data_IF_142561045723
#
_entry.id   IF_142561045723
#
_cell.length_a   1.000
_cell.length_b   1.000
_cell.length_c   1.000
_cell.angle_alpha   90.00
_cell.angle_beta   90.00
_cell.angle_gamma   90.00
#
_symmetry.space_group_name_H-M   'P 1'
#
loop_
_entity.id
_entity.type
_entity.pdbx_description
1 polymer ?
#
# COMPACT_ATOMS: atom_id res chain seq x y z
N UNK A 1 11.13 24.99 -27.78
CA UNK A 1 10.54 24.54 -26.79
C UNK A 1 9.98 23.51 -27.63
N UNK A 2 9.49 22.04 -27.41
CA UNK A 2 8.78 21.53 -28.20
C UNK A 2 7.19 21.82 -27.51
N UNK A 3 5.98 21.58 -28.20
CA UNK A 3 4.92 22.31 -27.69
C UNK A 3 3.78 21.25 -28.20
N UNK A 4 2.79 20.66 -27.80
CA UNK A 4 2.29 19.39 -28.42
C UNK A 4 1.10 20.12 -29.41
N UNK A 5 1.40 19.39 -30.51
CA UNK A 5 0.40 20.25 -32.06
C UNK A 5 -1.19 19.95 -30.99
N UNK A 6 -1.58 19.09 -30.82
CA UNK A 6 -3.13 18.69 -30.41
C UNK A 6 -2.47 18.05 -28.80
N UNK A 7 -4.14 18.44 -28.30
CA UNK A 7 -3.89 17.48 -26.84
C UNK A 7 -3.99 15.92 -27.07
N UNK A 8 -3.82 15.28 -26.24
CA UNK A 8 -3.78 13.62 -25.92
C UNK A 8 -5.61 13.14 -26.22
N UNK A 9 -5.51 12.25 -26.45
CA UNK A 9 -6.56 11.75 -26.27
C UNK A 9 -7.14 11.00 -25.03
N UNK A 10 -8.78 10.61 -24.59
CA UNK A 10 -9.20 10.76 -23.40
C UNK A 10 -8.25 9.27 -22.88
N UNK A 11 -8.71 8.45 -23.73
CA UNK A 11 -8.13 7.03 -23.03
C UNK A 11 -6.66 7.04 -23.14
N UNK A 12 -5.66 7.94 -23.81
CA UNK A 12 -4.24 7.61 -23.60
C UNK A 12 -3.75 8.76 -22.37
N UNK A 13 -4.70 9.60 -21.66
CA UNK A 13 -4.81 9.99 -20.67
C UNK A 13 -4.93 9.20 -19.40
N UNK A 14 -6.13 8.79 -19.63
CA UNK A 14 -6.58 8.12 -18.40
C UNK A 14 -5.79 6.89 -18.29
N UNK A 15 -5.08 5.99 -19.37
CA UNK A 15 -4.17 4.53 -19.18
C UNK A 15 -2.43 5.31 -18.47
N UNK A 16 -2.27 6.65 -18.79
CA UNK A 16 -1.01 6.83 -17.96
C UNK A 16 -1.59 6.94 -16.39
N UNK A 17 -2.86 7.97 -15.91
CA UNK A 17 -3.14 8.26 -14.86
C UNK A 17 -3.23 6.81 -13.84
N UNK A 18 -3.76 5.56 -14.90
CA UNK A 18 -4.05 4.18 -14.14
C UNK A 18 -2.91 3.50 -13.94
N UNK A 19 -1.64 4.00 -14.37
CA UNK A 19 -0.24 3.27 -14.58
C UNK A 19 -0.06 3.89 -12.64
N UNK A 20 -0.06 5.20 -12.83
CA UNK A 20 -0.22 5.85 -11.40
C UNK A 20 -0.51 5.32 -10.30
N UNK A 21 -1.99 5.01 -10.22
CA UNK A 21 -2.89 4.66 -9.12
C UNK A 21 -2.42 3.30 -8.80
N UNK A 22 -2.30 2.52 -10.14
CA UNK A 22 -1.84 0.88 -9.60
C UNK A 22 -0.77 0.89 -8.97
N UNK A 23 0.18 1.50 -9.06
CA UNK A 23 1.42 1.68 -8.18
C UNK A 23 1.06 1.81 -6.71
N UNK A 24 0.09 2.39 -5.74
CA UNK A 24 -0.52 2.48 -4.91
C UNK A 24 -1.36 1.19 -4.60
N UNK A 25 -2.11 1.27 -5.47
CA UNK A 25 -2.94 -0.34 -5.19
C UNK A 25 -1.82 -1.20 -5.04
N UNK A 26 -0.81 -1.84 -5.44
CA UNK A 26 0.40 -2.59 -5.13
C UNK A 26 0.94 -2.13 -3.81
N UNK A 27 1.66 -1.10 -3.24
CA UNK A 27 1.58 -0.97 -2.05
C UNK A 27 0.51 -1.30 -1.07
N UNK A 28 -0.53 -1.07 -1.18
CA UNK A 28 -1.47 -1.18 -0.08
C UNK A 28 -1.78 -2.63 0.23
N UNK A 29 -1.77 -3.28 -1.11
CA UNK A 29 -1.69 -4.50 -0.64
C UNK A 29 -0.29 -5.11 -0.02
N UNK A 30 0.64 -4.56 0.30
CA UNK A 30 1.75 -5.01 0.79
C UNK A 30 1.44 -4.80 2.46
N UNK A 31 0.97 -3.38 2.22
CA UNK A 31 0.80 -3.08 3.83
C UNK A 31 -0.53 -3.66 4.84
N UNK A 32 -1.32 -4.01 4.28
CA UNK A 32 -2.19 -4.66 4.23
C UNK A 32 -1.60 -6.35 4.86
N UNK A 33 -0.96 -6.77 3.90
CA UNK A 33 -0.50 -8.27 4.17
C UNK A 33 0.67 -7.92 5.35
N UNK A 34 1.50 -6.92 5.39
CA UNK A 34 2.54 -6.52 6.91
C UNK A 34 1.78 -6.37 7.84
N UNK A 35 0.33 -5.57 7.49
CA UNK A 35 -0.02 -5.53 8.96
C UNK A 35 -1.42 -6.67 9.47
N UNK A 36 -1.34 -7.59 8.43
CA UNK A 36 -2.24 -8.38 9.26
C UNK A 36 -1.24 -9.78 9.75
N UNK A 37 0.45 -9.79 9.21
CA UNK A 37 1.72 -10.78 9.80
C UNK A 37 1.96 -9.72 11.01
N UNK A 38 1.93 -8.71 11.46
CA UNK A 38 2.41 -8.18 12.81
C UNK A 38 0.70 -8.20 13.71
N UNK A 39 -0.22 -8.31 13.15
CA UNK A 39 -1.41 -8.79 14.34
C UNK A 39 -1.35 -10.50 14.94
N UNK A 40 -1.34 -10.95 14.08
CA UNK A 40 -0.65 -12.65 14.15
C UNK A 40 0.30 -13.01 15.17
N UNK A 41 1.06 -12.21 15.94
CA UNK A 41 2.11 -12.25 16.25
C UNK A 41 3.23 -13.26 16.20
N UNK A 42 2.73 -13.88 15.11
CA UNK A 42 4.09 -15.23 14.69
C UNK A 42 4.98 -14.79 14.08
N UNK A 43 5.20 -14.01 13.23
CA UNK A 43 6.00 -13.34 12.42
C UNK A 43 7.72 -13.40 13.38
N UNK A 44 8.46 -13.77 12.89
CA UNK A 44 9.78 -13.82 13.48
C UNK A 44 10.91 -13.07 12.66
N UNK A 45 10.52 -12.59 11.59
CA UNK A 45 11.84 -11.17 10.92
C UNK A 45 11.76 -9.75 11.28
N UNK A 46 10.41 -9.44 11.76
CA UNK A 46 10.31 -7.98 11.98
C UNK A 46 10.03 -7.94 13.50
N UNK A 47 10.93 -6.90 14.12
CA UNK A 47 10.47 -6.43 15.54
C UNK A 47 9.42 -5.01 15.68
N UNK A 48 7.86 -6.01 15.47
CA UNK A 48 6.89 -5.36 16.57
C UNK A 48 7.28 -4.65 17.90
N UNK A 49 6.87 -3.39 18.18
CA UNK A 49 6.69 -3.13 19.51
C UNK A 49 5.64 -3.12 20.02
N UNK A 50 5.41 -4.60 20.70
CA UNK A 50 3.86 -4.93 20.67
C UNK A 50 3.88 -4.59 22.88
N UNK A 51 3.51 -2.98 22.55
CA UNK A 51 3.56 -3.06 24.25
C UNK A 51 2.36 -2.52 25.08
N UNK A 52 1.30 -3.91 24.48
CA UNK A 52 -0.03 -3.23 24.62
C UNK A 52 -1.03 -4.69 24.11
N UNK A 53 -0.70 -5.60 24.67
CA UNK A 53 -2.01 -6.91 24.57
C UNK A 53 -1.52 -7.95 25.40
N UNK A 54 -0.78 -8.26 26.62
CA UNK A 54 -0.58 -8.75 27.61
C UNK A 54 -1.17 -8.42 28.60
N UNK A 55 -2.63 -7.19 28.93
CA UNK A 55 -2.90 -6.48 29.89
C UNK A 55 -4.42 -6.86 30.10
N UNK A 56 -5.05 -7.62 28.82
CA UNK A 56 -6.63 -7.71 28.80
C UNK A 56 -6.79 -8.97 28.89
N UNK A 57 -5.73 -9.99 29.08
CA UNK A 57 -6.22 -11.36 29.02
C UNK A 57 -5.58 -12.34 30.18
N UNK A 58 -5.68 -11.54 31.56
CA UNK A 58 -5.87 -11.88 33.41
C UNK A 58 -6.34 -10.76 33.45
N UNK A 59 -7.80 -10.50 33.77
CA UNK A 59 -8.94 -10.41 34.94
C UNK A 59 -10.11 -10.78 34.37
#
# INVERSE_FOLDING_TARGET
MAVPKKRTSKSKKNSRLAKWTNKANLQAKKALSLAKSILSGKSTSFISNNSEENTVKEV
#
